data_IF_918300687511
#
_entry.id   IF_918300687511
#
_cell.length_a   1.000
_cell.length_b   1.000
_cell.length_c   1.000
_cell.angle_alpha   90.00
_cell.angle_beta   90.00
_cell.angle_gamma   90.00
#
_symmetry.space_group_name_H-M   'P 1'
#
loop_
_entity.id
_entity.type
_entity.pdbx_description
1 polymer ?
#
# COMPACT_ATOMS: atom_id res chain seq x y z
N UNK A 1 -3.25 -15.13 -0.72
CA UNK A 1 -2.31 -15.55 -1.33
C UNK A 1 -0.80 -14.63 -1.12
N UNK A 2 -0.56 -13.43 -0.51
CA UNK A 2 0.49 -12.87 -0.75
C UNK A 2 0.91 -12.74 0.97
N UNK A 3 0.24 -12.69 1.70
CA UNK A 3 0.40 -11.95 3.24
C UNK A 3 1.54 -13.20 3.71
N UNK A 4 1.88 -14.73 3.24
CA UNK A 4 3.30 -14.98 3.69
C UNK A 4 4.44 -15.01 2.91
N UNK A 5 3.87 -14.46 2.12
CA UNK A 5 5.91 -13.99 0.76
C UNK A 5 6.22 -12.74 1.78
N UNK A 6 7.66 -13.18 2.88
CA UNK A 6 8.23 -11.89 2.99
C UNK A 6 9.24 -11.56 1.97
N UNK A 7 8.83 -10.69 1.08
CA UNK A 7 9.06 -9.49 -0.08
C UNK A 7 8.65 -8.45 0.54
N UNK A 8 9.10 -7.52 -0.48
CA UNK A 8 8.92 -5.75 -0.38
C UNK A 8 7.62 -5.62 -1.24
N UNK A 9 6.81 -4.84 -1.24
CA UNK A 9 5.73 -4.86 -1.18
C UNK A 9 5.27 -3.25 -2.01
N UNK A 10 4.98 -2.91 -3.29
CA UNK A 10 4.78 -1.42 -3.65
C UNK A 10 3.17 -1.40 -4.32
N UNK A 11 2.41 -0.45 -3.77
CA UNK A 11 1.54 -0.09 -4.54
C UNK A 11 1.47 0.91 -5.67
N UNK A 12 1.11 1.25 -6.90
CA UNK A 12 1.04 1.59 -7.76
C UNK A 12 -0.17 1.92 -8.12
N UNK A 13 -0.60 3.45 -8.13
CA UNK A 13 -2.20 3.99 -7.84
C UNK A 13 -1.84 5.45 -8.74
N UNK A 14 -2.77 6.28 -8.83
CA UNK A 14 -2.99 7.44 -9.00
C UNK A 14 -3.29 8.33 -7.62
N UNK A 15 -2.71 9.48 -7.49
CA UNK A 15 -2.38 10.36 -6.40
C UNK A 15 -4.13 10.90 -5.45
N UNK A 16 -5.11 10.26 -6.65
CA UNK A 16 -6.04 10.76 -5.75
C UNK A 16 -6.96 9.23 -5.34
N UNK A 17 -6.37 8.13 -5.35
CA UNK A 17 -6.86 6.54 -5.04
C UNK A 17 -5.66 6.83 -3.03
N UNK A 18 -5.13 7.83 -2.80
CA UNK A 18 -4.54 7.80 -1.95
C UNK A 18 -5.57 8.77 -0.85
N UNK A 19 -6.06 7.82 0.22
CA UNK A 19 -7.25 8.47 1.10
C UNK A 19 -6.56 8.64 2.67
N UNK A 20 -7.08 9.01 3.73
CA UNK A 20 -6.60 9.12 5.10
C UNK A 20 -6.85 7.46 5.20
N UNK A 21 -7.88 6.87 5.08
CA UNK A 21 -8.82 5.58 5.52
C UNK A 21 -9.61 4.77 4.71
N UNK A 22 -9.31 3.72 4.39
CA UNK A 22 -9.98 2.61 3.84
C UNK A 22 -10.64 1.57 4.94
N UNK A 23 -11.55 1.10 4.38
CA UNK A 23 -12.07 -0.25 5.66
C UNK A 23 -11.02 -1.13 5.38
N UNK A 24 -10.85 -1.94 6.56
CA UNK A 24 -10.06 -2.77 6.50
C UNK A 24 -10.81 -4.47 6.49
N UNK A 25 -10.05 -5.15 5.92
CA UNK A 25 -10.90 -6.66 5.66
C UNK A 25 -9.72 -7.77 6.32
N UNK A 26 -10.10 -8.80 6.55
CA UNK A 26 -9.45 -9.97 7.46
C UNK A 26 -8.44 -10.43 6.53
N UNK A 27 -8.16 -10.45 5.11
CA UNK A 27 -7.31 -10.82 4.12
C UNK A 27 -6.61 -9.59 3.56
N UNK A 28 -6.44 -8.61 3.79
CA UNK A 28 -6.01 -6.95 3.56
C UNK A 28 -4.32 -7.39 3.64
N UNK A 29 -3.75 -7.33 2.72
CA UNK A 29 -2.33 -7.12 2.61
C UNK A 29 -1.40 -6.15 3.08
N UNK A 30 -0.85 -5.76 3.94
CA UNK A 30 -0.23 -4.07 3.67
C UNK A 30 1.07 -4.09 3.18
N UNK A 31 1.24 -2.98 2.49
CA UNK A 31 1.96 -2.57 1.46
C UNK A 31 3.36 -1.99 2.13
N UNK A 32 4.69 -2.04 1.97
CA UNK A 32 5.65 -1.00 2.16
C UNK A 32 5.44 0.24 2.34
N UNK A 33 5.56 0.15 0.46
CA UNK A 33 5.53 2.04 -0.26
C UNK A 33 4.12 1.98 -0.79
N UNK A 34 3.60 3.35 -0.96
CA UNK A 34 2.93 3.27 -2.31
C UNK A 34 3.88 4.61 -3.22
N UNK A 35 3.72 4.07 -4.34
CA UNK A 35 4.19 5.38 -5.75
C UNK A 35 2.74 6.13 -6.44
N UNK A 36 2.82 6.98 -6.38
CA UNK A 36 2.09 7.61 -7.54
C UNK A 36 2.40 8.65 -8.39
N UNK A 37 1.63 9.15 -9.64
CA UNK A 37 2.59 9.89 -10.42
C UNK A 37 2.76 11.60 -9.42
N UNK A 38 2.81 11.64 -8.42
CA UNK A 38 3.11 12.74 -7.56
C UNK A 38 4.34 12.57 -6.31
N UNK A 39 4.12 11.86 -6.02
CA UNK A 39 4.73 11.06 -4.93
C UNK A 39 5.06 9.91 -4.69
N UNK A 40 6.07 9.42 -3.49
CA UNK A 40 6.21 8.20 -2.79
C UNK A 40 6.30 7.92 -0.90
N UNK A 41 5.28 7.37 -0.57
CA UNK A 41 4.78 7.11 0.36
C UNK A 41 5.47 6.21 1.04
N UNK A 42 6.23 6.39 2.26
CA UNK A 42 6.73 5.33 3.21
C UNK A 42 5.79 4.92 3.89
N UNK A 43 5.20 3.38 4.00
CA UNK A 43 4.19 2.86 5.37
C UNK A 43 4.24 1.81 5.97
N UNK A 44 5.97 2.08 6.34
CA UNK A 44 6.94 1.62 7.48
C UNK A 44 6.53 2.37 8.78
N UNK A 45 6.04 1.98 9.76
CA UNK A 45 6.60 2.44 10.92
C UNK A 45 7.40 1.71 11.65
#
# INVERSE_FOLDING_TARGET
>A
MFAHLKTFKIGVCFDFQIVEKIPKHEHDVRLDYIVSEKRILGLRL
#
